data_IF_429554712860
#
_entry.id   IF_429554712860
#
_cell.length_a   1.000
_cell.length_b   1.000
_cell.length_c   1.000
_cell.angle_alpha   90.00
_cell.angle_beta   90.00
_cell.angle_gamma   90.00
#
_symmetry.space_group_name_H-M   'P 1'
#
loop_
_entity.id
_entity.type
_entity.pdbx_description
1 polymer ?
#
# COMPACT_ATOMS: atom_id res chain seq x y z
N UNK A 1 4.72 23.79 -0.38
CA UNK A 1 3.63 23.06 -0.12
C UNK A 1 4.02 21.72 -1.09
N UNK A 2 3.49 20.38 -0.21
CA UNK A 2 3.80 19.14 -1.28
C UNK A 2 2.71 19.38 -2.54
N UNK A 3 2.66 18.61 -3.54
CA UNK A 3 1.89 18.34 -4.28
C UNK A 3 0.67 17.46 -4.07
N UNK A 4 -0.29 17.71 -4.14
CA UNK A 4 -1.28 17.21 -4.01
C UNK A 4 -1.31 15.57 -4.71
N UNK A 5 -1.84 14.16 -4.04
CA UNK A 5 -2.10 13.01 -4.67
C UNK A 5 -2.44 12.75 -6.21
N UNK A 6 -3.50 13.47 -6.35
CA UNK A 6 -3.98 14.09 -7.79
C UNK A 6 -2.79 14.54 -9.04
N UNK A 7 -2.39 15.61 -8.38
CA UNK A 7 -1.38 16.23 -9.16
C UNK A 7 0.15 15.23 -9.47
N UNK A 8 0.51 14.65 -8.31
CA UNK A 8 1.98 13.76 -8.33
C UNK A 8 0.79 12.13 -9.23
N UNK A 9 0.03 11.96 -9.15
CA UNK A 9 -1.30 11.00 -10.55
C UNK A 9 -1.05 11.37 -11.73
N UNK A 10 -1.02 12.68 -11.81
CA UNK A 10 -1.12 12.59 -13.50
C UNK A 10 0.11 13.29 -13.64
N UNK A 11 1.36 13.52 -13.11
CA UNK A 11 2.86 13.40 -13.22
C UNK A 11 3.32 11.87 -13.67
N UNK A 12 3.25 11.20 -12.44
CA UNK A 12 3.34 9.63 -12.95
C UNK A 12 2.56 9.11 -14.01
N UNK A 13 1.12 9.35 -14.40
CA UNK A 13 1.02 8.79 -15.47
C UNK A 13 1.47 9.38 -16.76
N UNK A 14 1.96 10.51 -16.83
CA UNK A 14 2.66 11.56 -17.84
C UNK A 14 4.13 10.99 -18.02
N UNK A 15 5.12 10.45 -17.33
CA UNK A 15 6.29 10.06 -16.68
C UNK A 15 6.07 8.21 -17.61
N UNK A 16 5.27 7.43 -16.69
CA UNK A 16 5.16 5.81 -16.80
C UNK A 16 4.20 5.07 -17.59
N UNK A 17 3.05 6.01 -17.83
CA UNK A 17 1.79 5.39 -18.03
C UNK A 17 0.90 5.21 -16.99
N UNK A 18 -0.70 4.19 -17.55
CA UNK A 18 -1.74 4.61 -16.37
C UNK A 18 -1.71 3.14 -15.80
N UNK A 19 -0.43 2.24 -15.95
CA UNK A 19 0.04 0.82 -15.64
C UNK A 19 -0.19 1.05 -13.46
N UNK A 20 -0.93 0.29 -13.42
CA UNK A 20 -1.32 0.07 -11.53
C UNK A 20 -0.36 -1.41 -11.41
N UNK A 21 0.65 -2.06 -10.61
CA UNK A 21 1.36 -3.11 -10.43
C UNK A 21 0.36 -3.64 -9.17
N UNK A 22 -0.02 -4.41 -9.09
CA UNK A 22 -0.42 -5.18 -7.80
C UNK A 22 0.54 -6.06 -7.35
N UNK A 23 0.75 -6.05 -5.46
CA UNK A 23 1.58 -7.14 -5.05
C UNK A 23 0.42 -7.59 -3.94
N UNK A 24 0.19 -9.12 -4.74
CA UNK A 24 -0.73 -10.21 -4.12
C UNK A 24 -0.20 -11.19 -3.69
N UNK A 25 0.70 -11.29 -2.53
CA UNK A 25 1.56 -13.20 -2.88
C UNK A 25 0.82 -13.59 -1.91
N UNK A 26 0.05 -14.28 -2.64
CA UNK A 26 -1.07 -15.36 -2.38
C UNK A 26 -0.10 -16.84 -2.40
N UNK A 27 -0.94 -18.06 -2.20
CA UNK A 27 -0.33 -19.13 -1.81
C UNK A 27 0.52 -19.63 -3.13
N UNK A 28 -0.63 -19.73 -4.13
CA UNK A 28 -0.31 -20.98 -5.66
C UNK A 28 1.26 -19.38 -6.16
N UNK A 29 1.08 -18.48 -6.62
CA UNK A 29 1.73 -17.46 -6.66
C UNK A 29 3.01 -17.85 -5.67
N UNK A 30 3.02 -17.88 -4.74
CA UNK A 30 4.50 -18.19 -3.83
C UNK A 30 5.08 -19.68 -4.55
N UNK A 31 4.25 -20.56 -4.89
CA UNK A 31 4.79 -21.96 -5.22
C UNK A 31 4.92 -21.92 -6.84
N UNK A 32 4.57 -21.38 -7.48
CA UNK A 32 4.89 -20.66 -8.87
C UNK A 32 6.15 -19.88 -8.81
N UNK A 33 6.46 -19.74 -8.12
CA UNK A 33 8.28 -19.18 -7.98
C UNK A 33 9.07 -19.87 -6.86
N UNK A 34 8.72 -20.76 -7.06
CA UNK A 34 9.27 -21.92 -5.97
C UNK A 34 9.74 -21.21 -4.82
N UNK A 35 8.83 -20.17 -4.37
CA UNK A 35 8.44 -20.22 -2.92
C UNK A 35 7.80 -20.37 -1.81
N UNK A 36 8.20 -20.79 -0.39
CA UNK A 36 7.49 -20.98 0.87
C UNK A 36 6.27 -20.36 0.93
N UNK A 37 6.04 -20.92 2.10
CA UNK A 37 4.54 -20.11 2.39
C UNK A 37 5.12 -19.06 3.79
N UNK A 38 6.58 -19.07 3.42
CA UNK A 38 7.40 -18.03 4.80
C UNK A 38 7.06 -16.27 5.23
N UNK A 39 7.68 -15.86 6.18
CA UNK A 39 7.92 -14.02 5.91
C UNK A 39 8.88 -13.81 5.34
N UNK A 40 10.04 -14.72 4.79
CA UNK A 40 10.99 -14.56 4.06
C UNK A 40 10.84 -14.56 2.76
N UNK A 41 9.53 -15.74 2.19
CA UNK A 41 9.28 -15.72 1.00
C UNK A 41 8.44 -14.31 0.84
N UNK A 42 7.28 -14.12 1.60
CA UNK A 42 6.84 -12.95 1.34
C UNK A 42 7.41 -11.71 0.87
N UNK A 43 8.56 -11.71 1.82
CA UNK A 43 9.48 -10.42 1.15
C UNK A 43 10.03 -10.15 0.39
N UNK A 44 10.46 -11.73 0.37
CA UNK A 44 11.52 -12.04 -1.10
C UNK A 44 10.52 -11.16 -2.33
N UNK A 45 9.06 -12.23 -2.42
CA UNK A 45 8.39 -12.04 -3.85
C UNK A 45 8.24 -10.25 -3.49
N UNK A 46 7.70 -9.30 -2.51
CA UNK A 46 7.42 -8.14 -2.76
C UNK A 46 8.06 -7.19 -2.87
N UNK A 47 10.09 -7.08 -2.19
CA UNK A 47 10.67 -6.38 -2.75
C UNK A 47 11.27 -6.83 -3.94
N UNK A 48 10.97 -8.05 -4.53
CA UNK A 48 11.66 -8.57 -5.69
C UNK A 48 10.33 -7.59 -6.82
N UNK A 49 8.93 -7.93 -6.69
CA UNK A 49 8.29 -6.99 -7.32
C UNK A 49 8.05 -5.67 -7.39
N UNK A 50 8.14 -5.44 -6.15
CA UNK A 50 8.56 -3.47 -6.15
C UNK A 50 10.01 -3.34 -6.70
N UNK A 51 11.42 -3.77 -6.72
CA UNK A 51 12.48 -3.55 -7.46
C UNK A 51 12.37 -3.23 -8.70
N UNK A 52 11.60 -4.42 -9.52
CA UNK A 52 11.13 -4.47 -11.10
C UNK A 52 10.38 -3.59 -11.71
N UNK A 53 9.21 -2.85 -10.68
CA UNK A 53 8.80 -2.15 -10.71
C UNK A 53 9.27 -0.37 -10.84
N UNK A 54 10.27 0.02 -10.20
CA UNK A 54 10.89 1.38 -10.02
C UNK A 54 11.46 1.53 -11.41
N UNK A 55 11.08 2.41 -11.97
CA UNK A 55 11.78 3.65 -12.77
C UNK A 55 10.39 3.11 -14.04
N UNK A 56 10.04 2.07 -13.88
CA UNK A 56 9.07 1.72 -15.18
C UNK A 56 7.56 1.62 -14.94
N UNK A 57 6.89 2.18 -13.57
CA UNK A 57 5.77 2.08 -13.58
C UNK A 57 5.46 3.40 -12.19
N UNK A 58 4.02 3.95 -12.47
CA UNK A 58 4.25 5.31 -11.18
C UNK A 58 2.85 4.82 -10.11
N UNK A 59 2.78 3.60 -10.36
CA UNK A 59 1.54 3.03 -9.14
C UNK A 59 2.04 1.50 -9.08
N UNK A 60 2.00 1.87 -7.49
CA UNK A 60 2.01 0.12 -6.90
C UNK A 60 1.11 -0.06 -5.68
N UNK A 61 0.58 -1.02 -5.82
CA UNK A 61 -0.69 -1.64 -4.68
C UNK A 61 -0.58 -2.83 -4.10
N UNK A 62 0.38 -3.13 -3.10
CA UNK A 62 0.20 -4.07 -1.73
C UNK A 62 -1.27 -4.23 -1.84
N UNK A 63 -1.31 -5.88 -1.60
CA UNK A 63 -2.94 -6.23 -0.83
C UNK A 63 -2.36 -6.76 0.60
N UNK A 64 -2.86 -5.76 1.25
CA UNK A 64 -2.57 -5.91 3.23
C UNK A 64 -2.76 -6.85 3.52
N UNK A 65 -4.28 -8.05 3.13
CA UNK A 65 -4.30 -8.92 3.56
C UNK A 65 -3.18 -9.99 3.79
N UNK A 66 -3.07 -9.59 2.45
CA UNK A 66 -1.57 -11.35 2.41
C UNK A 66 -0.41 -10.42 3.34
N UNK A 67 -0.56 -9.63 3.72
CA UNK A 67 0.88 -9.42 5.00
C UNK A 67 0.43 -9.70 6.35
N UNK A 68 -0.87 -9.05 6.89
CA UNK A 68 -1.99 -9.56 7.60
C UNK A 68 -1.90 -10.75 8.20
N UNK A 69 -2.08 -11.61 7.38
CA UNK A 69 -2.07 -13.38 7.73
C UNK A 69 -0.49 -13.79 8.45
N UNK A 70 0.28 -13.31 8.24
CA UNK A 70 1.65 -13.30 9.16
C UNK A 70 1.50 -12.73 10.06
N UNK A 71 0.70 -11.54 10.96
CA UNK A 71 0.89 -11.08 11.87
C UNK A 71 1.64 -9.84 12.44
N UNK A 72 2.14 -9.77 13.09
CA UNK A 72 3.22 -8.30 13.58
C UNK A 72 4.32 -8.67 12.36
N UNK A 73 5.22 -9.82 12.32
CA UNK A 73 6.09 -10.34 11.25
C UNK A 73 5.48 -9.93 9.46
N UNK A 74 4.66 -9.93 9.37
CA UNK A 74 4.04 -9.96 8.28
C UNK A 74 3.77 -7.74 7.77
N UNK A 75 3.33 -7.69 9.04
CA UNK A 75 3.24 -5.92 9.07
C UNK A 75 4.75 -5.08 8.96
N UNK A 76 5.54 -5.53 9.32
CA UNK A 76 7.12 -5.34 9.23
C UNK A 76 7.70 -5.70 8.39
N UNK A 77 7.21 -6.49 7.17
CA UNK A 77 7.78 -6.37 5.94
C UNK A 77 6.86 -5.59 4.95
N UNK A 78 5.87 -5.38 5.35
CA UNK A 78 4.97 -4.02 4.18
C UNK A 78 5.66 -2.75 4.55
N UNK A 79 6.14 -2.36 6.20
CA UNK A 79 6.32 -1.11 6.57
C UNK A 79 7.73 -0.94 6.02
N UNK A 80 8.67 -2.32 5.90
CA UNK A 80 9.59 -2.26 4.78
C UNK A 80 9.43 -1.85 3.31
N UNK A 81 8.17 -2.60 2.79
CA UNK A 81 8.35 -2.73 1.32
C UNK A 81 7.51 -1.26 1.45
N UNK A 82 7.06 -0.03 2.11
CA UNK A 82 6.21 1.03 1.75
C UNK A 82 7.53 2.29 2.02
N UNK A 83 8.57 1.84 3.19
CA UNK A 83 9.60 3.08 2.98
C UNK A 83 10.47 2.62 1.86
N UNK A 84 10.84 1.49 1.36
CA UNK A 84 11.34 1.03 -0.06
C UNK A 84 10.77 1.72 -1.19
N UNK A 85 9.59 1.87 -1.10
CA UNK A 85 9.07 2.41 -2.08
C UNK A 85 8.79 4.02 -2.29
N UNK A 86 8.95 4.93 -1.46
CA UNK A 86 9.53 5.83 -0.75
C UNK A 86 10.52 6.74 -1.09
N UNK A 87 11.44 5.79 -1.70
CA UNK A 87 13.21 6.18 -2.23
C UNK A 87 12.83 6.48 -4.28
N UNK A 88 11.76 6.10 -4.55
CA UNK A 88 11.52 6.03 -5.51
C UNK A 88 10.29 6.88 -6.25
N UNK A 89 10.08 7.06 -7.23
CA UNK A 89 8.81 8.45 -8.07
C UNK A 89 7.57 7.29 -8.08
N UNK A 90 7.64 6.17 -6.66
CA UNK A 90 6.31 5.55 -7.37
C UNK A 90 5.73 6.12 -6.16
N UNK A 91 4.01 5.56 -6.55
CA UNK A 91 2.82 5.97 -5.64
C UNK A 91 2.50 4.88 -4.98
N UNK A 92 2.46 5.12 -3.57
CA UNK A 92 1.55 3.55 -3.21
C UNK A 92 0.14 3.83 -3.01
N UNK A 93 -0.37 2.87 -3.58
CA UNK A 93 -1.79 2.99 -2.62
C UNK A 93 -2.21 1.15 -1.83
N UNK A 94 -1.90 1.40 -0.20
CA UNK A 94 -2.72 0.33 0.38
C UNK A 94 -3.73 -0.08 0.44
N UNK A 95 -3.57 -1.56 -0.11
CA UNK A 95 -5.18 -1.99 -0.09
C UNK A 95 -5.64 -2.38 1.26
N UNK A 96 -6.00 -1.95 1.78
CA UNK A 96 -6.24 -2.28 3.51
C UNK A 96 -7.61 -2.06 3.83
N UNK A 97 -8.99 -1.86 2.62
CA UNK A 97 -10.31 -1.40 3.23
C UNK A 97 -10.79 -1.22 4.37
N UNK A 98 -10.30 -0.58 4.93
CA UNK A 98 -10.64 0.01 6.27
C UNK A 98 -12.03 0.75 6.48
N UNK A 99 -12.32 1.30 7.58
CA UNK A 99 -13.48 1.62 7.86
C UNK A 99 -14.58 1.47 9.23
N UNK A 100 -14.61 2.30 9.55
CA UNK A 100 -15.50 2.65 10.96
C UNK A 100 -15.99 3.81 11.06
N UNK A 101 -16.03 4.41 12.36
CA UNK A 101 -16.56 5.76 12.60
C UNK A 101 -16.06 6.25 13.65
N UNK A 102 -16.20 7.83 13.48
CA UNK A 102 -15.75 8.40 14.82
C UNK A 102 -13.80 8.21 15.14
N UNK A 103 -13.55 8.20 16.58
CA UNK A 103 -12.10 7.80 16.60
C UNK A 103 -11.20 6.71 16.22
N UNK A 104 -12.48 5.71 15.97
CA UNK A 104 -12.04 4.42 15.43
C UNK A 104 -11.34 4.53 13.95
N UNK A 105 -12.05 5.64 13.10
CA UNK A 105 -11.68 5.82 11.71
C UNK A 105 -10.61 6.58 11.83
N UNK A 106 -10.54 7.93 12.68
CA UNK A 106 -9.01 8.51 12.90
C UNK A 106 -7.94 7.80 13.20
N UNK A 107 -8.13 6.49 14.08
CA UNK A 107 -7.14 5.64 14.14
C UNK A 107 -6.04 4.64 13.44
N UNK A 108 -7.09 4.62 12.18
CA UNK A 108 -6.92 3.81 11.30
C UNK A 108 -5.78 4.72 9.90
N UNK A 109 -6.79 6.33 9.86
CA UNK A 109 -6.19 7.83 9.11
C UNK A 109 -4.93 7.74 10.14
N UNK A 110 -4.10 7.88 11.12
CA UNK A 110 -3.09 8.12 11.83
C UNK A 110 -2.28 6.82 10.96
N UNK A 111 -2.70 5.45 11.38
CA UNK A 111 -1.79 4.38 11.26
C UNK A 111 -0.66 4.22 9.53
N UNK A 112 -2.15 5.04 8.76
CA UNK A 112 -2.25 4.80 7.03
C UNK A 112 -1.57 5.86 6.52
N UNK A 113 -2.38 7.49 6.60
CA UNK A 113 -1.94 8.49 6.17
C UNK A 113 -1.66 9.35 7.25
N UNK A 114 -1.19 9.40 8.31
CA UNK A 114 -1.20 10.70 9.40
C UNK A 114 0.17 11.04 9.05
N UNK A 115 0.97 11.87 9.40
CA UNK A 115 2.49 12.71 8.98
C UNK A 115 3.36 11.72 9.72
N UNK A 116 2.82 10.67 10.56
CA UNK A 116 3.41 10.14 11.61
C UNK A 116 3.30 8.53 11.32
N UNK A 117 2.59 8.18 10.18
CA UNK A 117 2.11 6.83 10.20
C UNK A 117 3.18 5.77 9.22
N UNK A 118 3.03 4.66 10.47
CA UNK A 118 4.07 3.30 10.41
C UNK A 118 3.77 3.04 8.99
N UNK A 119 2.83 3.47 8.51
CA UNK A 119 2.66 2.42 6.80
C UNK A 119 2.51 3.45 6.21
N UNK A 120 3.48 4.12 6.06
CA UNK A 120 3.57 5.53 4.97
C UNK A 120 3.35 4.83 3.23
N UNK A 121 1.96 5.74 2.87
CA UNK A 121 1.32 5.32 2.00
C UNK A 121 0.75 6.51 1.26
N UNK A 122 0.75 6.55 -0.14
CA UNK A 122 -0.05 7.92 -0.30
C UNK A 122 -1.56 7.60 -1.19
N UNK A 123 -2.06 6.41 -0.56
CA UNK A 123 -3.23 6.55 -0.50
C UNK A 123 -3.65 5.25 0.13
N UNK A 124 -5.02 5.55 0.27
CA UNK A 124 -5.83 4.07 1.22
C UNK A 124 -7.15 3.85 0.73
N UNK A 125 -7.14 2.02 0.29
CA UNK A 125 -8.60 1.96 0.33
C UNK A 125 -9.46 1.86 1.64
N UNK A 126 -10.59 2.15 1.32
CA UNK A 126 -11.49 2.41 2.60
C UNK A 126 -13.06 1.63 1.83
N UNK A 127 -14.03 1.30 3.18
CA UNK A 127 -14.91 0.54 3.03
C UNK A 127 -15.83 1.57 3.48
N UNK A 128 -16.75 2.25 2.75
CA UNK A 128 -18.04 2.92 3.02
C UNK A 128 -18.97 2.40 3.69
N UNK A 129 -19.31 1.02 4.17
CA UNK A 129 -20.23 0.35 4.32
C UNK A 129 -20.83 1.26 5.65
N UNK A 130 -20.41 2.25 6.85
CA UNK A 130 -21.07 3.06 7.19
C UNK A 130 -21.43 4.51 6.81
N UNK A 131 -21.28 4.09 6.16
CA UNK A 131 -21.50 5.89 4.56
C UNK A 131 -20.38 6.35 4.64
N UNK A 132 -20.45 7.12 3.88
CA UNK A 132 -19.36 8.23 2.78
C UNK A 132 -19.57 9.36 4.02
N UNK A 133 -20.17 9.74 4.96
CA UNK A 133 -20.22 10.73 6.22
C UNK A 133 -18.79 9.98 7.40
N UNK A 134 -19.05 8.76 7.28
CA UNK A 134 -17.83 8.23 8.23
C UNK A 134 -16.08 8.31 7.83
N UNK A 135 -16.47 8.69 6.84
CA UNK A 135 -15.15 8.85 6.28
C UNK A 135 -14.59 10.68 6.09
N UNK A 136 -15.58 11.65 5.81
CA UNK A 136 -15.42 12.98 6.19
C UNK A 136 -14.23 13.30 6.95
N UNK A 137 -14.21 12.98 7.75
CA UNK A 137 -13.23 13.54 8.94
C UNK A 137 -11.78 13.60 8.41
N UNK A 138 -11.42 12.21 8.09
CA UNK A 138 -10.37 11.49 6.90
C UNK A 138 -9.99 12.43 5.63
N UNK A 139 -11.11 12.75 4.93
CA UNK A 139 -10.85 13.16 3.85
C UNK A 139 -10.71 14.78 3.56
N UNK A 140 -10.88 15.72 5.07
CA UNK A 140 -10.37 16.83 5.03
C UNK A 140 -9.43 17.27 4.92
#
# INVERSE_FOLDING_TARGET
MAASFGTRLDQNFAKYGQLCVGVDPHASLLEEWGLDQSVEALRTFSMSVLEASMGRVGVIKPQVAFFEKFGSRGFAVLEEFATEAQKSDILVIMDAKRGDIGSTMSGYFDAWLGKDAPFICDALTVSPFLGLDSLREVMS
#
